data_IF_601948431599
#
_entry.id   IF_601948431599
#
_cell.length_a   1.000
_cell.length_b   1.000
_cell.length_c   1.000
_cell.angle_alpha   90.00
_cell.angle_beta   90.00
_cell.angle_gamma   90.00
#
_symmetry.space_group_name_H-M   'P 1'
#
loop_
_entity.id
_entity.type
_entity.pdbx_description
1 polymer ?
#
# COMPACT_ATOMS: atom_id res chain seq x y z
N UNK A 1 10.67 7.46 -10.00
CA UNK A 1 10.86 5.86 -10.77
C UNK A 1 12.00 5.01 -10.16
N UNK A 2 13.02 5.48 -9.95
CA UNK A 2 13.89 4.56 -8.77
C UNK A 2 13.63 4.46 -7.54
N UNK A 3 13.46 5.78 -6.96
CA UNK A 3 12.73 6.03 -5.90
C UNK A 3 11.59 4.92 -5.23
N UNK A 4 10.35 5.08 -5.99
CA UNK A 4 9.39 4.09 -5.02
C UNK A 4 9.73 3.09 -5.51
N UNK A 5 9.94 2.21 -6.63
CA UNK A 5 10.59 1.00 -7.01
C UNK A 5 11.64 0.11 -5.98
N UNK A 6 12.59 1.12 -5.97
CA UNK A 6 13.49 0.91 -5.13
C UNK A 6 13.28 0.83 -3.54
N UNK A 7 12.22 1.00 -3.23
CA UNK A 7 11.62 1.32 -1.73
C UNK A 7 10.91 0.16 -1.11
N UNK A 8 10.08 -0.33 -2.23
CA UNK A 8 8.91 -1.01 -2.59
C UNK A 8 10.16 -2.43 -2.09
N UNK A 9 10.93 -2.48 -2.85
CA UNK A 9 12.29 -3.98 -2.83
C UNK A 9 12.83 -4.05 -1.63
N UNK A 10 13.21 -2.95 -1.17
CA UNK A 10 14.03 -2.92 -0.23
C UNK A 10 12.78 -2.92 1.15
N UNK A 11 11.95 -2.63 1.35
CA UNK A 11 11.13 -3.02 2.29
C UNK A 11 10.59 -4.91 2.08
N UNK A 12 9.85 -5.39 0.57
CA UNK A 12 9.66 -6.72 0.35
C UNK A 12 10.73 -7.74 1.40
N UNK A 13 11.83 -7.10 0.75
CA UNK A 13 13.41 -7.76 1.50
C UNK A 13 13.06 -7.99 2.69
N UNK A 14 12.88 -6.90 3.16
CA UNK A 14 12.92 -6.30 4.66
C UNK A 14 11.72 -6.94 5.51
N UNK A 15 10.81 -7.44 4.86
CA UNK A 15 9.79 -8.09 5.45
C UNK A 15 9.23 -9.41 5.30
N UNK A 16 9.97 -10.42 4.11
CA UNK A 16 9.88 -11.77 3.37
C UNK A 16 11.09 -12.26 3.22
N UNK A 17 12.47 -11.58 3.46
CA UNK A 17 13.46 -12.10 3.71
C UNK A 17 14.19 -12.16 2.10
N UNK A 18 15.32 -12.59 2.06
CA UNK A 18 16.28 -12.12 0.68
C UNK A 18 15.64 -12.78 -0.50
N UNK A 19 15.12 -14.23 -0.25
CA UNK A 19 14.30 -14.83 -1.44
C UNK A 19 12.93 -14.63 -0.78
N UNK A 20 12.11 -13.70 -1.95
CA UNK A 20 10.60 -13.43 -1.66
C UNK A 20 9.74 -14.49 -2.01
N UNK A 21 8.89 -15.16 -1.79
CA UNK A 21 7.58 -15.79 -1.58
C UNK A 21 7.35 -15.22 -2.77
N UNK A 22 6.88 -16.53 -3.87
CA UNK A 22 6.03 -16.11 -5.27
C UNK A 22 5.18 -15.26 -5.30
N UNK A 23 4.51 -15.51 -4.37
CA UNK A 23 3.25 -14.50 -4.32
C UNK A 23 3.70 -13.03 -4.38
N UNK A 24 4.58 -12.42 -3.44
CA UNK A 24 4.89 -11.30 -3.21
C UNK A 24 5.59 -11.07 -4.97
N UNK A 25 6.57 -11.96 -4.92
CA UNK A 25 7.35 -11.45 -6.25
C UNK A 25 6.27 -11.08 -7.58
N UNK A 26 5.56 -12.10 -7.69
CA UNK A 26 4.72 -12.19 -8.86
C UNK A 26 3.96 -11.11 -8.60
N UNK A 27 3.34 -10.55 -7.62
CA UNK A 27 2.74 -9.76 -7.28
C UNK A 27 3.31 -7.95 -7.85
N UNK A 28 4.11 -8.30 -7.16
CA UNK A 28 5.47 -6.86 -6.93
C UNK A 28 5.50 -6.69 -8.37
N UNK A 29 5.62 -7.42 -9.19
CA UNK A 29 6.51 -7.11 -10.59
C UNK A 29 5.76 -6.52 -11.30
N UNK A 30 4.38 -6.99 -11.24
CA UNK A 30 2.85 -7.07 -11.96
C UNK A 30 2.94 -5.66 -11.63
N UNK A 31 2.75 -4.87 -10.57
CA UNK A 31 2.03 -4.08 -10.27
C UNK A 31 3.15 -2.65 -10.69
N UNK A 32 4.14 -3.36 -10.13
CA UNK A 32 5.71 -2.13 -10.63
C UNK A 32 5.22 -1.63 -12.26
N UNK A 33 5.27 -2.89 -12.60
CA UNK A 33 4.92 -2.80 -14.47
C UNK A 33 3.76 -2.10 -14.68
N UNK A 34 2.66 -1.99 -14.20
CA UNK A 34 1.52 -1.47 -14.59
C UNK A 34 1.54 -0.02 -14.33
N UNK A 35 2.72 0.46 -12.66
CA UNK A 35 2.96 1.90 -12.53
C UNK A 35 3.42 2.57 -13.33
N UNK A 36 4.73 1.96 -14.18
CA UNK A 36 5.83 1.66 -15.14
C UNK A 36 4.82 2.74 -16.44
N UNK A 37 4.19 1.65 -16.87
CA UNK A 37 3.57 1.16 -18.11
C UNK A 37 2.15 3.38 -17.99
N UNK A 38 2.01 3.23 -16.77
CA UNK A 38 0.77 4.01 -16.81
C UNK A 38 1.93 5.43 -16.57
N UNK A 39 3.28 5.35 -16.11
CA UNK A 39 3.70 6.92 -15.76
C UNK A 39 3.49 7.09 -14.16
N UNK A 40 2.71 6.42 -13.34
CA UNK A 40 2.30 7.02 -12.29
C UNK A 40 3.20 7.18 -10.88
N UNK A 41 4.04 6.91 -11.80
CA UNK A 41 5.26 6.96 -10.24
C UNK A 41 5.01 8.08 -9.26
N UNK A 42 4.82 9.11 -10.16
CA UNK A 42 4.90 10.41 -9.34
C UNK A 42 3.48 10.95 -8.23
N UNK A 43 2.63 9.97 -8.51
CA UNK A 43 0.73 9.89 -7.53
C UNK A 43 1.77 8.91 -6.46
N UNK A 44 2.70 8.06 -6.87
CA UNK A 44 2.87 7.44 -5.75
C UNK A 44 3.70 7.99 -4.61
N UNK A 45 4.42 8.99 -5.34
CA UNK A 45 5.94 9.57 -5.17
C UNK A 45 5.20 10.70 -3.65
N UNK A 46 4.26 11.55 -4.32
CA UNK A 46 3.04 12.65 -3.77
C UNK A 46 2.68 12.11 -2.48
N UNK A 47 2.17 10.91 -2.79
CA UNK A 47 0.93 10.67 -1.62
C UNK A 47 1.95 9.90 -0.54
N UNK A 48 3.29 8.97 -1.08
CA UNK A 48 4.34 8.66 0.03
C UNK A 48 4.88 9.86 1.33
N UNK A 49 5.16 10.46 0.57
CA UNK A 49 6.00 11.97 1.19
C UNK A 49 4.94 12.74 1.70
N UNK A 50 3.90 12.76 1.72
CA UNK A 50 2.84 13.56 2.20
C UNK A 50 2.13 12.80 3.44
N UNK A 51 1.99 11.54 3.52
CA UNK A 51 1.89 10.33 4.19
C UNK A 51 3.15 10.45 5.37
N UNK A 52 4.13 10.37 4.78
CA UNK A 52 5.39 10.39 5.66
C UNK A 52 5.66 11.42 6.34
N UNK A 53 5.12 12.43 5.71
CA UNK A 53 5.05 14.09 6.48
C UNK A 53 3.71 14.31 7.66
N UNK A 54 2.86 13.71 7.66
CA UNK A 54 2.10 14.03 8.48
C UNK A 54 2.29 12.99 9.72
N UNK A 55 2.87 11.76 9.35
CA UNK A 55 3.19 11.23 10.61
C UNK A 55 4.50 11.59 11.26
N UNK A 56 5.36 11.96 10.96
CA UNK A 56 6.42 13.14 11.34
C UNK A 56 5.89 14.01 12.31
N UNK A 57 4.59 14.73 11.72
CA UNK A 57 3.86 15.57 12.35
C UNK A 57 3.38 15.03 13.90
N UNK A 58 3.03 13.90 13.75
CA UNK A 58 2.43 13.17 14.95
C UNK A 58 1.29 12.52 14.58
N UNK A 59 0.89 12.44 13.45
CA UNK A 59 -0.43 12.77 12.59
C UNK A 59 -1.10 10.97 12.00
N UNK A 60 -1.52 10.22 12.41
CA UNK A 60 -2.22 9.15 11.66
C UNK A 60 -2.70 9.73 10.47
N UNK A 61 -2.40 8.77 9.06
CA UNK A 61 -2.98 8.94 7.75
C UNK A 61 -3.84 7.74 7.55
N UNK A 62 -5.52 7.17 7.33
CA UNK A 62 -5.51 6.37 7.16
C UNK A 62 -5.84 6.24 5.51
N UNK A 63 -5.35 5.19 4.90
CA UNK A 63 -6.43 4.63 3.33
C UNK A 63 -7.54 4.42 3.08
N UNK A 64 -8.50 4.64 2.14
CA UNK A 64 -9.87 4.84 1.94
C UNK A 64 -9.83 4.66 0.06
N UNK A 65 -10.60 3.36 -0.01
CA UNK A 65 -11.24 3.26 -1.74
C UNK A 65 -10.04 2.14 -2.05
N UNK A 66 -9.57 1.93 -3.59
CA UNK A 66 -9.27 1.29 -4.07
C UNK A 66 -7.84 0.65 -3.83
N UNK A 67 -7.17 2.18 -3.26
CA UNK A 67 -5.45 1.94 -2.74
C UNK A 67 -5.24 0.96 -1.99
N UNK A 68 -5.91 0.18 -1.17
CA UNK A 68 -5.76 -0.63 0.28
C UNK A 68 -5.55 -1.73 -1.11
N UNK A 69 -6.23 -1.86 -2.17
CA UNK A 69 -5.17 -3.49 -3.40
C UNK A 69 -4.43 -3.54 -3.43
N UNK A 70 -3.26 -2.21 -3.74
CA UNK A 70 -1.70 -2.29 -4.12
C UNK A 70 -0.90 -2.44 -2.81
N UNK A 71 -0.24 -3.40 -3.28
CA UNK A 71 1.22 -3.92 -2.72
C UNK A 71 2.47 -3.06 -2.57
N UNK A 72 2.28 -2.48 -3.80
CA UNK A 72 3.43 -1.12 -4.01
C UNK A 72 3.07 0.09 -2.66
N UNK A 73 1.83 0.36 -2.83
CA UNK A 73 1.45 1.38 -1.70
C UNK A 73 1.40 0.77 -0.28
N UNK A 74 1.30 -0.21 -0.14
CA UNK A 74 1.10 -0.98 1.01
C UNK A 74 2.89 -1.30 1.79
N UNK A 75 4.00 -1.19 0.89
CA UNK A 75 5.25 -1.57 1.42
C UNK A 75 6.17 -0.45 0.94
N UNK A 76 5.83 0.71 0.47
CA UNK A 76 6.36 2.26 0.37
C UNK A 76 5.23 3.40 1.77
N UNK A 77 4.30 2.31 2.27
CA UNK A 77 4.04 3.04 3.54
C UNK A 77 2.72 3.47 3.25
N UNK A 78 2.44 4.04 1.97
CA UNK A 78 1.20 4.68 1.73
C UNK A 78 -0.24 4.07 2.31
N UNK A 79 -0.21 2.80 2.27
CA UNK A 79 -1.24 2.28 2.66
C UNK A 79 -0.96 1.21 3.89
N UNK A 80 -2.01 1.26 4.99
CA UNK A 80 -1.55 0.12 6.60
C UNK A 80 -1.87 -1.32 5.76
N UNK A 81 -2.61 -1.81 4.25
CA UNK A 81 -3.45 -2.80 4.51
C UNK A 81 -2.54 -3.31 3.46
N UNK A 82 -2.06 -4.80 3.84
CA UNK A 82 -1.68 -6.00 3.19
C UNK A 82 -2.25 -6.93 2.00
N UNK A 83 -2.43 -6.89 0.71
CA UNK A 83 -3.57 -7.04 -0.23
C UNK A 83 -2.84 -8.23 -0.61
N UNK A 84 -1.95 -8.80 0.23
CA UNK A 84 -1.68 -10.32 -0.44
C UNK A 84 -2.43 -11.33 0.31
N UNK A 85 -2.56 -12.44 -0.01
CA UNK A 85 -3.83 -13.63 0.51
C UNK A 85 -3.05 -13.79 1.61
N UNK A 86 -3.81 -14.29 2.61
CA UNK A 86 -4.21 -14.75 3.88
C UNK A 86 -2.73 -15.10 4.41
N UNK A 87 -1.71 -14.97 5.50
CA UNK A 87 -0.31 -15.85 5.38
C UNK A 87 0.17 -15.59 6.96
N UNK A 88 0.91 -16.36 7.37
CA UNK A 88 1.73 -16.22 8.68
C UNK A 88 3.60 -15.33 7.68
N UNK A 89 3.86 -14.42 9.06
CA UNK A 89 4.86 -13.41 8.57
C UNK A 89 5.63 -13.67 9.99
N UNK A 90 7.01 -13.84 10.29
CA UNK A 90 7.88 -14.28 10.98
C UNK A 90 8.51 -12.52 10.94
N UNK A 91 8.53 -12.06 11.71
CA UNK A 91 9.33 -10.91 12.41
C UNK A 91 10.40 -10.48 12.41
N UNK A 92 11.14 -12.03 12.86
CA UNK A 92 12.14 -12.57 13.50
C UNK A 92 13.37 -12.64 12.56
N UNK A 93 12.50 -13.81 11.80
CA UNK A 93 13.42 -14.56 10.67
C UNK A 93 13.02 -14.48 9.53
N UNK A 94 12.14 -13.44 9.44
CA UNK A 94 11.48 -13.09 8.08
C UNK A 94 10.84 -14.32 7.25
N UNK A 95 10.76 -15.48 8.22
CA UNK A 95 9.96 -16.67 7.48
C UNK A 95 8.58 -16.31 7.05
N UNK A 96 7.96 -16.60 5.90
CA UNK A 96 6.41 -16.57 5.68
C UNK A 96 6.21 -17.86 4.93
N UNK A 97 4.57 -17.70 5.26
CA UNK A 97 4.51 -19.13 5.08
C UNK A 97 2.61 -19.14 4.28
N UNK A 98 2.39 -18.40 2.90
CA UNK A 98 1.41 -18.58 2.09
C UNK A 98 0.48 -19.87 2.22
N UNK A 99 0.69 -21.38 2.53
CA UNK A 99 0.11 -22.29 2.80
C UNK A 99 -0.91 -22.82 3.65
N UNK A 100 -1.80 -21.38 3.68
CA UNK A 100 -3.07 -21.50 3.92
C UNK A 100 -4.09 -21.71 3.28
N UNK A 101 -5.29 -22.17 3.96
CA UNK A 101 -6.74 -22.52 3.58
C UNK A 101 -7.36 -21.40 3.32
N UNK A 102 -7.38 -20.45 1.64
CA UNK A 102 -8.35 -19.51 1.60
C UNK A 102 -9.90 -20.00 1.58
N UNK A 103 -10.18 -21.16 0.98
CA UNK A 103 -11.49 -21.33 1.52
C UNK A 103 -12.35 -21.26 2.76
N UNK A 104 -11.33 -21.05 4.10
CA UNK A 104 -11.38 -21.16 5.69
C UNK A 104 -11.79 -19.82 6.10
N UNK A 105 -10.13 -19.74 5.73
CA UNK A 105 -9.41 -18.08 5.99
C UNK A 105 -9.38 -17.14 4.84
N UNK A 106 -10.39 -15.87 4.71
CA UNK A 106 -10.19 -14.69 4.10
C UNK A 106 -9.52 -13.99 4.05
N UNK A 107 -9.36 -13.36 5.85
CA UNK A 107 -8.18 -12.58 5.95
C UNK A 107 -7.25 -13.52 6.65
N UNK A 108 -6.24 -12.32 7.14
CA UNK A 108 -4.79 -12.84 7.85
C UNK A 108 -5.17 -12.69 9.56
N UNK A 109 -6.18 -11.83 9.87
CA UNK A 109 -6.63 -12.00 10.70
C UNK A 109 -7.33 -13.11 11.65
N UNK A 110 -8.29 -13.39 10.91
CA UNK A 110 -8.92 -15.02 11.13
C UNK A 110 -7.93 -16.34 11.60
N UNK A 111 -6.78 -15.92 11.21
CA UNK A 111 -5.71 -17.23 11.27
C UNK A 111 -5.69 -17.49 12.59
N UNK A 112 -5.76 -19.04 13.10
CA UNK A 112 -5.15 -19.25 14.48
C UNK A 112 -3.68 -18.71 14.74
N UNK A 113 -3.15 -18.71 15.83
CA UNK A 113 -2.07 -18.28 16.33
C UNK A 113 -1.26 -19.66 15.79
N UNK A 114 0.28 -19.21 15.84
CA UNK A 114 1.56 -20.40 14.97
C UNK A 114 2.47 -19.59 15.58
N UNK A 115 3.28 -20.09 15.87
CA UNK A 115 4.58 -20.26 16.20
C UNK A 115 5.69 -20.62 14.97
N UNK A 116 6.66 -19.92 14.37
CA UNK A 116 7.33 -19.97 13.14
C UNK A 116 8.13 -20.93 13.23
N UNK A 117 8.09 -22.15 12.53
CA UNK A 117 8.59 -22.91 12.72
C UNK A 117 10.44 -22.97 12.42
N UNK A 118 10.84 -21.95 12.36
CA UNK A 118 12.20 -21.89 12.11
C UNK A 118 13.06 -21.38 13.52
N UNK A 119 12.10 -20.10 14.57
CA UNK A 119 12.54 -19.56 15.34
C UNK A 119 11.98 -19.50 16.79
N UNK A 120 10.38 -20.18 16.41
CA UNK A 120 9.95 -20.23 17.49
C UNK A 120 9.08 -19.00 17.71
N UNK A 121 9.08 -17.99 17.69
CA UNK A 121 8.60 -16.84 17.73
C UNK A 121 6.79 -17.33 17.34
N UNK A 122 5.98 -16.58 17.85
CA UNK A 122 4.71 -16.67 17.24
C UNK A 122 5.02 -15.53 15.98
N UNK A 123 3.98 -16.02 14.89
CA UNK A 123 4.15 -15.30 13.83
C UNK A 123 2.77 -14.49 13.34
N UNK A 124 2.91 -12.94 12.72
CA UNK A 124 2.29 -12.03 12.62
C UNK A 124 0.79 -12.93 11.43
N UNK A 125 0.12 -12.68 12.24
CA UNK A 125 -1.31 -12.87 10.76
C UNK A 125 -1.67 -11.67 10.00
N UNK A 126 -1.33 -12.05 8.34
CA UNK A 126 -0.96 -10.59 7.47
C UNK A 126 -1.78 -11.22 6.23
N UNK A 127 -2.23 -9.94 5.42
CA UNK A 127 -3.55 -10.51 4.44
C UNK A 127 -4.78 -10.17 4.46
N UNK A 128 -5.14 -9.21 3.27
CA UNK A 128 -6.49 -9.24 3.50
C UNK A 128 -7.25 -9.79 1.97
N UNK A 129 -6.10 -10.65 0.71
CA UNK A 129 -6.95 -11.11 -0.15
C UNK A 129 -7.33 -10.22 -1.34
N UNK A 130 -6.76 -8.87 -1.67
CA UNK A 130 -7.46 -8.02 -2.48
C UNK A 130 -6.74 -7.77 -3.67
N UNK A 131 -7.30 -8.19 -5.03
CA UNK A 131 -6.64 -8.32 -6.42
C UNK A 131 -6.59 -7.00 -6.56
N UNK A 132 -5.18 -6.64 -7.36
CA UNK A 132 -4.91 -5.44 -7.49
C UNK A 132 -5.83 -4.93 -8.92
N UNK A 133 -6.31 -5.53 -9.31
CA UNK A 133 -7.34 -5.00 -10.53
C UNK A 133 -8.64 -4.48 -9.94
N UNK A 134 -8.55 -4.65 -8.41
CA UNK A 134 -9.73 -3.19 -8.01
C UNK A 134 -8.92 -1.95 -7.66
N UNK A 135 -7.57 -1.30 -7.74
CA UNK A 135 -7.09 0.02 -8.34
C UNK A 135 -6.43 -0.26 -9.56
N UNK A 136 -6.40 -1.00 -10.56
CA UNK A 136 -5.32 -0.92 -11.76
C UNK A 136 -6.04 -1.19 -12.61
N UNK A 137 -7.54 -1.76 -12.67
CA UNK A 137 -8.23 -2.39 -13.64
C UNK A 137 -7.37 -3.66 -13.87
N UNK A 138 -8.69 -4.68 -14.41
CA UNK A 138 -8.35 -5.94 -15.43
C UNK A 138 -6.89 -6.23 -16.23
N UNK A 139 -6.66 -4.96 -16.92
CA UNK A 139 -5.54 -4.84 -17.63
C UNK A 139 -4.66 -3.71 -17.66
N UNK A 140 -4.47 -3.39 -16.31
CA UNK A 140 -3.92 -1.81 -15.82
C UNK A 140 -4.11 -0.94 -16.40
N UNK A 141 -5.35 -0.70 -17.12
CA UNK A 141 -5.76 0.37 -18.05
C UNK A 141 -6.78 1.28 -17.13
N UNK A 142 -6.59 1.38 -15.61
CA UNK A 142 -7.55 2.33 -14.80
C UNK A 142 -5.93 2.96 -14.09
N UNK A 143 -6.48 4.37 -14.27
CA UNK A 143 -5.58 5.35 -13.90
C UNK A 143 -5.60 5.17 -12.00
N UNK A 144 -4.67 5.29 -11.21
CA UNK A 144 -4.47 4.91 -10.27
C UNK A 144 -4.92 6.49 -9.50
N UNK A 145 -6.10 6.14 -8.52
CA UNK A 145 -6.54 7.26 -7.45
C UNK A 145 -6.03 6.91 -5.90
N UNK A 146 -5.59 7.82 -5.53
CA UNK A 146 -4.98 7.28 -4.23
C UNK A 146 -5.80 8.54 -3.39
N UNK A 147 -6.69 8.20 -2.41
CA UNK A 147 -7.83 8.71 -1.29
C UNK A 147 -6.91 8.43 -0.04
N UNK A 148 -6.59 9.42 0.40
CA UNK A 148 -5.64 10.01 1.61
C UNK A 148 -6.71 10.77 2.59
N UNK A 149 -6.91 9.85 4.18
CA UNK A 149 -7.69 10.93 5.21
C UNK A 149 -6.76 11.07 6.20
N UNK A 150 -6.67 12.44 5.80
CA UNK A 150 -6.06 13.36 7.43
C UNK A 150 -7.28 13.59 8.31
N UNK A 151 -6.66 13.76 10.03
CA UNK A 151 -7.14 14.74 10.43
C UNK A 151 -7.55 16.04 10.41
N UNK A 152 -8.81 15.98 10.32
CA UNK A 152 -9.22 17.56 10.10
C UNK A 152 -8.61 18.45 10.38
N UNK A 153 -7.92 18.72 11.35
CA UNK A 153 -7.09 19.51 11.76
C UNK A 153 -5.79 20.11 11.31
N UNK A 154 -5.53 18.98 10.56
CA UNK A 154 -4.23 18.80 9.90
C UNK A 154 -4.24 18.85 8.30
N UNK A 155 -5.49 18.68 7.81
CA UNK A 155 -5.66 18.15 6.29
C UNK A 155 -4.75 19.35 5.50
N UNK A 156 -5.19 21.31 6.30
CA UNK A 156 -4.44 22.13 5.13
C UNK A 156 -2.58 22.04 5.45
N UNK A 157 -2.45 21.48 6.17
CA UNK A 157 -0.79 21.22 6.40
C UNK A 157 -0.34 20.64 5.31
N UNK A 158 -0.65 19.12 4.84
CA UNK A 158 -1.35 18.63 4.01
C UNK A 158 -1.11 19.00 2.48
N UNK A 159 -1.82 20.05 2.30
CA UNK A 159 -1.97 20.56 1.20
C UNK A 159 -0.77 21.99 1.00
N UNK A 160 -0.18 22.27 1.77
CA UNK A 160 0.60 23.23 2.18
C UNK A 160 1.86 22.82 1.70
N UNK A 161 2.32 21.19 2.51
CA UNK A 161 3.33 20.77 1.95
C UNK A 161 3.29 20.51 0.72
N UNK A 162 2.48 19.76 0.18
CA UNK A 162 2.61 19.57 -1.23
C UNK A 162 2.83 20.65 -2.20
N UNK A 163 2.03 21.93 -1.82
CA UNK A 163 2.24 23.29 -2.61
C UNK A 163 3.87 23.64 -2.68
N UNK A 164 4.40 23.34 -1.29
CA UNK A 164 5.54 24.09 -0.85
C UNK A 164 6.50 23.14 -1.92
N UNK A 165 6.47 21.54 -1.91
CA UNK A 165 7.12 20.51 -2.30
C UNK A 165 7.10 20.87 -4.11
N UNK A 166 6.25 21.49 -4.70
CA UNK A 166 5.95 21.01 -6.06
C UNK A 166 5.31 22.23 -6.84
N UNK A 167 5.61 23.57 -6.05
CA UNK A 167 5.30 24.76 -6.14
C UNK A 167 3.85 25.06 -6.41
N UNK A 168 3.30 25.58 -6.10
CA UNK A 168 2.04 26.77 -6.70
C UNK A 168 1.31 26.58 -7.85
N UNK A 169 2.29 26.67 -8.67
CA UNK A 169 1.50 26.64 -9.73
C UNK A 169 1.11 25.17 -10.57
N UNK A 170 1.69 24.61 -9.76
CA UNK A 170 1.10 22.85 -10.00
C UNK A 170 0.21 22.32 -8.85
N UNK A 171 0.04 22.45 -8.15
CA UNK A 171 -1.09 22.27 -7.06
C UNK A 171 -2.07 22.75 -7.10
N UNK A 172 -3.50 22.60 -7.42
CA UNK A 172 -4.78 22.54 -7.14
C UNK A 172 -5.43 22.37 -6.49
N UNK A 173 -6.62 22.93 -5.94
CA UNK A 173 -7.64 22.23 -5.24
C UNK A 173 -8.86 22.36 -6.25
N UNK A 174 -9.24 21.02 -6.68
CA UNK A 174 -10.47 20.62 -7.56
C UNK A 174 -11.55 21.05 -6.83
N UNK A 175 -12.48 20.94 -7.65
CA UNK A 175 -13.62 21.29 -6.92
C UNK A 175 -15.30 20.60 -7.62
N UNK A 176 -15.78 20.28 -7.00
CA UNK A 176 -16.89 18.86 -7.50
C UNK A 176 -18.84 20.31 -7.27
N UNK A 177 -18.95 20.25 -8.35
CA UNK A 177 -20.82 20.84 -8.42
C UNK A 177 -21.41 19.51 -8.67
N UNK A 178 -22.62 19.72 -7.63
CA UNK A 178 -23.47 18.89 -7.54
C UNK A 178 -25.15 19.41 -7.81
N UNK A 179 -25.65 19.13 -8.49
CA UNK A 179 -26.81 19.32 -8.98
C UNK A 179 -27.87 18.37 -7.90
N UNK A 180 -28.72 18.84 -7.66
CA UNK A 180 -30.08 18.47 -6.77
C UNK A 180 -30.78 18.28 -8.14
N UNK A 181 -31.25 16.97 -8.40
CA UNK A 181 -32.16 16.81 -9.43
C UNK A 181 -33.53 17.00 -8.67
N UNK A 182 -34.54 17.45 -9.50
CA UNK A 182 -36.07 17.62 -8.85
C UNK A 182 -36.50 16.23 -8.71
#
# INVERSE_FOLDING_TARGET
EEHISGEAMIQAHSFYGDSLPPQVEERLRDELAIIDRQESWTIFEIARLTVEQSRRDGYPVGTRGAVGSSLVAWLTGISEINPLPPHYRCTACRYADFAVNAAQYRIGADLPARSCPICGRIMDKDGFAIPFETFFGLNGEKEPDIDLNFSSEEQWKAHEFVREKFGDDHVFRAGTIGMLSE
#
